data_IF_264118618550
#
_entry.id   IF_264118618550
#
_cell.length_a   1.000
_cell.length_b   1.000
_cell.length_c   1.000
_cell.angle_alpha   90.00
_cell.angle_beta   90.00
_cell.angle_gamma   90.00
#
_symmetry.space_group_name_H-M   'P 1'
#
loop_
_entity.id
_entity.type
_entity.pdbx_description
1 polymer ?
#
# COMPACT_ATOMS: atom_id res chain seq x y z
N UNK A 1 23.08 -33.29 -13.44
CA UNK A 1 23.37 -32.09 -13.66
C UNK A 1 22.32 -31.79 -14.68
N UNK A 2 20.95 -31.41 -14.38
CA UNK A 2 20.16 -31.64 -13.37
C UNK A 2 20.56 -29.43 -12.94
N UNK A 3 19.58 -28.92 -13.25
CA UNK A 3 18.52 -28.66 -13.73
C UNK A 3 18.02 -27.54 -14.30
N UNK A 4 16.79 -27.89 -15.27
CA UNK A 4 15.72 -27.34 -16.12
C UNK A 4 15.08 -26.46 -14.71
N UNK A 5 15.16 -25.17 -15.09
CA UNK A 5 13.93 -24.36 -14.13
C UNK A 5 13.06 -23.88 -15.16
N UNK A 6 11.05 -24.62 -14.82
CA UNK A 6 10.51 -24.35 -15.76
C UNK A 6 9.47 -23.11 -15.50
N UNK A 7 9.42 -22.39 -15.81
CA UNK A 7 7.84 -21.24 -15.85
C UNK A 7 6.76 -22.17 -15.50
N UNK A 8 6.19 -21.51 -14.94
CA UNK A 8 4.48 -21.12 -14.63
C UNK A 8 3.72 -20.35 -13.43
N UNK A 9 3.24 -19.53 -13.66
CA UNK A 9 1.96 -19.38 -13.54
C UNK A 9 0.82 -20.09 -14.05
N UNK A 10 -0.01 -20.82 -13.12
CA UNK A 10 -1.13 -20.99 -13.57
C UNK A 10 -2.13 -21.51 -12.54
N UNK A 11 -2.85 -20.67 -12.18
CA UNK A 11 -4.32 -20.62 -11.47
C UNK A 11 -4.96 -22.59 -11.58
N UNK A 12 -4.84 -22.55 -9.79
CA UNK A 12 -5.51 -24.23 -10.76
C UNK A 12 -6.62 -24.44 -9.14
N UNK A 13 -7.32 -24.72 -9.63
CA UNK A 13 -8.38 -25.17 -8.31
C UNK A 13 -8.30 -27.02 -8.23
N UNK A 14 -8.14 -27.22 -6.71
CA UNK A 14 -8.84 -28.20 -6.42
C UNK A 14 -9.36 -28.48 -5.27
N UNK A 15 -10.60 -29.12 -5.13
CA UNK A 15 -11.39 -29.64 -4.10
C UNK A 15 -10.62 -31.40 -3.86
N UNK A 16 -10.64 -31.27 -2.47
CA UNK A 16 -10.38 -32.79 -1.95
C UNK A 16 -10.12 -32.76 -0.69
N UNK A 17 -11.36 -32.82 -0.01
CA UNK A 17 -11.85 -33.90 1.09
C UNK A 17 -10.12 -34.41 2.03
N UNK A 18 -10.29 -33.94 3.26
CA UNK A 18 -9.86 -34.84 4.41
C UNK A 18 -10.52 -34.97 5.64
N UNK A 19 -10.48 -36.19 6.22
CA UNK A 19 -10.89 -36.64 7.43
C UNK A 19 -10.63 -35.61 8.94
N UNK A 20 -11.65 -36.50 9.96
CA UNK A 20 -11.69 -35.76 10.99
C UNK A 20 -10.18 -36.49 11.82
N UNK A 21 -9.82 -35.61 12.40
CA UNK A 21 -8.63 -35.78 13.45
C UNK A 21 -8.66 -34.45 14.66
N UNK A 22 -8.95 -35.35 15.30
CA UNK A 22 -9.29 -33.83 16.60
C UNK A 22 -7.90 -34.15 17.08
N UNK A 23 -6.94 -32.82 16.98
CA UNK A 23 -5.43 -32.47 18.12
C UNK A 23 -5.93 -31.37 18.42
N UNK A 24 -6.19 -31.67 20.08
CA UNK A 24 -5.90 -30.30 20.72
C UNK A 24 -4.87 -29.67 20.95
N UNK A 25 -4.82 -28.07 19.90
CA UNK A 25 -3.19 -27.27 20.40
C UNK A 25 -3.37 -26.81 21.63
N UNK A 26 -2.74 -26.99 22.51
CA UNK A 26 -2.28 -26.14 24.04
C UNK A 26 -1.74 -24.98 23.14
N UNK A 27 -2.30 -23.79 23.77
CA UNK A 27 -2.15 -22.36 23.28
C UNK A 27 -1.07 -21.93 23.66
N UNK A 28 0.32 -22.14 23.13
CA UNK A 28 1.37 -20.89 23.19
C UNK A 28 1.22 -20.40 23.25
N UNK A 29 1.11 -18.82 23.89
CA UNK A 29 0.92 -17.58 23.39
C UNK A 29 2.05 -16.43 23.12
N UNK A 30 2.19 -16.69 21.69
CA UNK A 30 3.06 -15.56 21.40
C UNK A 30 3.47 -13.47 21.99
N UNK A 31 4.57 -13.84 22.01
CA UNK A 31 4.80 -12.16 22.77
C UNK A 31 3.88 -10.86 22.15
N UNK A 32 3.51 -10.33 22.86
CA UNK A 32 2.78 -8.94 22.59
C UNK A 32 3.08 -8.01 21.44
N UNK A 33 2.46 -8.04 19.92
CA UNK A 33 2.65 -6.75 19.46
C UNK A 33 1.49 -6.00 19.93
N UNK A 34 1.85 -4.65 20.33
CA UNK A 34 1.62 -3.54 20.96
C UNK A 34 -0.01 -3.27 20.14
N UNK A 35 -1.23 -2.38 20.51
CA UNK A 35 -2.26 -2.83 20.13
C UNK A 35 -2.53 -1.50 18.80
N UNK A 36 -2.81 -2.17 17.72
CA UNK A 36 -3.16 -1.38 16.25
C UNK A 36 -4.62 -0.34 17.24
N UNK A 37 -4.59 0.77 17.63
CA UNK A 37 -5.41 1.66 17.49
C UNK A 37 -5.87 2.01 16.04
N UNK A 38 -7.37 1.33 15.93
CA UNK A 38 -8.37 1.87 14.56
C UNK A 38 -8.86 2.90 15.31
N UNK A 39 -9.23 4.14 15.08
CA UNK A 39 -10.29 5.07 15.39
C UNK A 39 -10.90 5.10 14.02
N UNK A 40 -12.38 4.62 14.07
CA UNK A 40 -12.86 5.17 12.60
C UNK A 40 -14.33 5.79 12.98
N UNK A 41 -14.29 6.77 12.14
CA UNK A 41 -15.43 7.86 11.93
C UNK A 41 -16.41 7.15 11.00
N UNK A 42 -18.10 6.54 11.15
CA UNK A 42 -18.79 5.85 10.80
C UNK A 42 -19.69 7.29 9.88
N UNK A 43 -19.81 7.10 8.65
CA UNK A 43 -20.42 8.24 8.24
C UNK A 43 -21.92 7.66 6.95
N UNK A 44 -22.85 7.58 8.19
CA UNK A 44 -24.26 7.73 8.03
C UNK A 44 -24.83 8.05 6.64
N UNK A 45 -24.28 9.16 6.00
CA UNK A 45 -24.56 9.41 4.81
C UNK A 45 -24.68 9.72 3.28
N UNK A 46 -23.67 8.64 3.03
CA UNK A 46 -23.05 8.14 1.84
C UNK A 46 -23.87 6.56 1.51
N UNK A 47 -24.89 6.11 2.68
CA UNK A 47 -25.55 5.19 2.75
C UNK A 47 -26.90 5.02 1.99
N UNK A 48 -27.74 6.50 1.84
CA UNK A 48 -28.96 6.10 1.44
C UNK A 48 -28.70 6.57 -0.07
N UNK A 49 -27.31 6.30 -1.08
CA UNK A 49 -27.24 6.99 -2.12
C UNK A 49 -27.20 5.95 -3.24
N UNK A 50 -26.61 4.39 -3.04
CA UNK A 50 -26.59 3.37 -3.55
C UNK A 50 -26.86 2.51 -2.88
N UNK A 51 -27.80 2.28 -1.91
CA UNK A 51 -29.09 1.01 -1.84
C UNK A 51 -27.89 -0.35 -1.25
N UNK A 52 -27.33 0.19 0.06
CA UNK A 52 -26.53 -1.00 0.08
C UNK A 52 -26.32 -1.14 1.98
N UNK A 53 -27.07 -2.23 2.09
CA UNK A 53 -27.48 -2.16 3.44
C UNK A 53 -26.70 -1.60 4.70
N UNK A 54 -26.74 -1.16 5.34
CA UNK A 54 -25.82 -0.83 6.89
C UNK A 54 -25.33 -1.86 7.30
N UNK A 55 -25.45 -2.94 7.76
CA UNK A 55 -24.60 -4.00 7.97
C UNK A 55 -23.71 -4.63 6.89
N UNK A 56 -24.11 -4.54 5.57
CA UNK A 56 -22.85 -4.72 4.65
C UNK A 56 -22.29 -3.53 5.13
N UNK A 57 -21.91 -2.23 5.19
CA UNK A 57 -21.47 -1.22 5.19
C UNK A 57 -20.49 -1.26 6.53
N UNK A 58 -20.61 -2.06 7.55
CA UNK A 58 -20.03 -1.92 8.56
C UNK A 58 -19.39 -3.06 8.48
N UNK A 59 -19.35 -4.39 7.78
CA UNK A 59 -18.67 -5.16 7.68
C UNK A 59 -17.60 -4.80 6.48
N UNK A 60 -17.94 -4.04 5.92
CA UNK A 60 -17.04 -3.32 4.58
C UNK A 60 -16.09 -2.67 5.22
N UNK A 61 -16.08 -1.49 6.06
CA UNK A 61 -15.16 -0.72 6.92
C UNK A 61 -14.35 -1.60 7.94
N UNK A 62 -14.86 -2.52 8.57
CA UNK A 62 -14.00 -3.11 9.31
C UNK A 62 -13.14 -4.65 8.54
N UNK A 63 -13.65 -4.44 7.49
CA UNK A 63 -12.55 -5.95 6.34
C UNK A 63 -11.63 -4.49 5.62
N UNK A 64 -12.08 -3.32 4.92
CA UNK A 64 -11.06 -2.57 4.64
C UNK A 64 -10.30 -2.01 5.81
N UNK A 65 -10.64 -1.42 6.92
CA UNK A 65 -9.33 -1.62 8.14
C UNK A 65 -8.52 -2.62 8.27
N UNK A 66 -9.41 -3.74 8.60
CA UNK A 66 -8.41 -5.10 8.69
C UNK A 66 -7.23 -5.30 7.24
N UNK A 67 -7.63 -4.87 5.96
CA UNK A 67 -6.70 -5.16 5.18
C UNK A 67 -5.43 -4.16 4.92
N UNK A 68 -6.03 -2.90 5.13
CA UNK A 68 -5.43 -1.89 5.33
C UNK A 68 -4.10 -2.33 6.41
N UNK A 69 -4.50 -2.21 7.33
CA UNK A 69 -3.19 -2.48 8.81
C UNK A 69 -2.48 -3.88 8.10
N UNK A 70 -3.09 -4.76 7.43
CA UNK A 70 -2.58 -6.08 7.79
C UNK A 70 -0.89 -5.70 6.16
N UNK A 71 -1.59 -4.57 5.23
CA UNK A 71 -0.78 -4.24 4.10
C UNK A 71 -0.03 -3.08 4.73
N UNK A 72 0.33 -1.98 5.60
CA UNK A 72 0.74 -1.62 6.16
C UNK A 72 1.72 -2.24 7.18
N UNK A 73 1.00 -3.11 7.79
CA UNK A 73 2.27 -4.00 8.99
C UNK A 73 3.34 -4.87 8.19
N UNK A 74 3.12 -5.13 7.23
CA UNK A 74 3.65 -6.01 6.08
C UNK A 74 4.72 -4.91 5.11
N UNK A 75 4.12 -3.58 4.62
CA UNK A 75 4.73 -2.75 4.22
C UNK A 75 6.02 -1.59 5.13
N UNK A 76 5.95 -2.18 6.07
CA UNK A 76 6.66 -1.02 7.15
C UNK A 76 7.47 -2.39 8.51
N UNK A 77 7.71 -3.02 7.80
CA UNK A 77 8.41 -4.45 8.45
C UNK A 77 8.08 -4.88 10.05
N UNK A 78 6.89 -4.52 10.31
CA UNK A 78 6.21 -4.68 11.86
C UNK A 78 6.83 -3.03 12.85
N UNK A 79 6.82 -2.63 12.24
CA UNK A 79 6.96 -1.13 12.46
C UNK A 79 5.98 -1.06 13.60
N UNK A 80 5.91 -0.03 14.82
CA UNK A 80 4.40 0.54 15.65
C UNK A 80 3.44 1.29 14.40
N UNK A 81 2.11 1.17 14.14
CA UNK A 81 1.55 1.62 12.96
C UNK A 81 -0.14 1.89 13.57
N UNK A 82 -0.39 3.57 13.64
CA UNK A 82 -1.71 3.19 13.95
C UNK A 82 -2.48 3.65 12.38
N UNK A 83 -3.55 3.61 12.66
CA UNK A 83 -4.72 3.34 11.24
C UNK A 83 -5.89 3.98 11.96
N UNK A 84 -5.95 5.59 11.22
CA UNK A 84 -7.26 6.26 10.94
C UNK A 84 -8.09 6.57 10.02
N UNK A 85 -9.11 5.77 9.80
CA UNK A 85 -10.28 5.56 8.40
C UNK A 85 -10.85 6.82 8.45
N UNK A 86 -10.38 7.49 7.16
CA UNK A 86 -11.37 8.32 6.82
C UNK A 86 -12.72 7.95 5.77
N UNK A 87 -12.99 8.72 4.69
CA UNK A 87 -13.95 8.65 4.24
C UNK A 87 -13.59 7.88 3.61
N UNK A 88 -14.42 6.56 3.33
CA UNK A 88 -14.56 5.57 2.16
C UNK A 88 -15.62 5.14 1.07
N UNK A 89 -15.68 5.66 -0.03
CA UNK A 89 -16.71 5.91 -1.34
C UNK A 89 -16.95 4.05 -1.71
N UNK A 90 -17.34 3.65 -2.09
CA UNK A 90 -17.54 2.12 -2.65
C UNK A 90 -18.14 2.29 -3.97
N UNK A 91 -17.62 1.85 -5.19
CA UNK A 91 -18.39 1.91 -6.35
C UNK A 91 -18.81 0.67 -7.01
N UNK A 92 -19.59 -0.38 -7.46
CA UNK A 92 -20.43 -1.40 -7.59
C UNK A 92 -19.03 -1.53 -8.97
N UNK A 93 -17.79 -2.50 -8.69
CA UNK A 93 -17.37 -2.48 -10.15
C UNK A 93 -17.83 -3.99 -11.01
N UNK A 94 -18.50 -4.87 -10.11
CA UNK A 94 -19.13 -6.65 -10.89
C UNK A 94 -20.28 -6.32 -10.00
N UNK A 95 -20.58 -8.06 -10.34
CA UNK A 95 -21.63 -8.43 -9.70
C UNK A 95 -21.53 -9.11 -8.59
N UNK A 96 -19.95 -8.97 -7.96
CA UNK A 96 -19.31 -9.41 -7.26
C UNK A 96 -18.26 -8.32 -6.70
N UNK A 97 -18.00 -7.59 -7.14
CA UNK A 97 -16.72 -6.89 -6.60
C UNK A 97 -17.28 -5.25 -6.82
N UNK A 98 -16.81 -4.48 -5.37
CA UNK A 98 -17.12 -3.33 -5.16
C UNK A 98 -15.96 -2.58 -5.06
N UNK A 99 -15.41 -1.61 -5.90
CA UNK A 99 -14.43 -0.81 -5.75
C UNK A 99 -14.40 0.39 -4.75
N UNK A 100 -13.37 0.00 -4.33
CA UNK A 100 -13.37 0.84 -2.54
C UNK A 100 -11.99 2.36 -3.00
N UNK A 101 -12.44 3.56 -2.80
CA UNK A 101 -11.88 4.29 -2.58
C UNK A 101 -11.24 5.22 -1.41
N UNK A 102 -10.72 5.69 -0.95
CA UNK A 102 -10.78 6.05 -0.06
C UNK A 102 -9.34 7.23 1.06
N UNK A 103 -10.10 7.69 1.87
CA UNK A 103 -8.90 8.77 2.45
C UNK A 103 -8.31 8.06 4.20
N UNK A 104 -7.50 8.42 4.69
CA UNK A 104 -6.67 8.31 6.05
C UNK A 104 -5.63 8.75 6.54
N UNK A 105 -5.47 8.27 7.34
CA UNK A 105 -3.74 8.74 8.13
C UNK A 105 -2.94 8.16 8.69
N UNK A 106 -1.66 7.70 8.71
CA UNK A 106 -1.30 6.94 9.63
C UNK A 106 -0.20 7.61 10.41
N UNK A 107 0.01 6.83 11.54
CA UNK A 107 0.94 7.47 12.19
C UNK A 107 1.85 6.11 12.55
N UNK A 108 3.20 6.37 12.29
CA UNK A 108 4.44 5.58 12.10
C UNK A 108 5.42 5.84 13.39
N UNK A 109 4.57 5.44 14.51
CA UNK A 109 5.05 5.12 16.18
C UNK A 109 4.89 6.23 16.77
N UNK A 110 4.72 6.03 18.29
CA UNK A 110 3.90 7.18 18.90
C UNK A 110 3.77 8.47 19.20
N UNK A 111 4.91 8.63 18.49
CA UNK A 111 5.47 10.60 18.83
C UNK A 111 5.28 11.33 17.19
N UNK A 112 5.29 10.01 16.37
CA UNK A 112 5.07 10.90 15.13
C UNK A 112 3.44 11.82 14.87
N UNK A 113 3.87 13.01 13.98
CA UNK A 113 2.63 13.31 13.60
C UNK A 113 1.53 12.19 12.49
N UNK A 114 0.32 12.57 12.29
CA UNK A 114 -0.75 11.46 11.52
C UNK A 114 0.15 12.33 9.85
N UNK A 115 0.14 11.34 9.04
CA UNK A 115 0.50 11.26 7.39
C UNK A 115 -1.41 11.22 7.08
N UNK A 116 -1.03 12.07 5.83
CA UNK A 116 -2.50 11.55 5.10
C UNK A 116 -2.26 10.66 3.99
N UNK A 117 -3.25 9.72 4.12
CA UNK A 117 -3.00 8.22 2.61
C UNK A 117 -4.31 8.69 2.20
N UNK A 118 -4.09 8.03 0.66
CA UNK A 118 -5.41 7.49 -0.23
C UNK A 118 -5.00 6.19 -0.20
N UNK A 119 -6.12 5.46 -0.55
CA UNK A 119 -6.01 4.05 -0.88
C UNK A 119 -7.57 4.03 -1.51
N UNK A 120 -6.81 2.66 -2.77
CA UNK A 120 -7.77 1.79 -3.23
C UNK A 120 -7.99 0.56 -2.44
N UNK A 121 -9.01 -0.05 -3.35
CA UNK A 121 -8.68 -1.51 -2.65
C UNK A 121 -10.15 -2.44 -3.48
N UNK A 122 -10.03 -3.80 -3.44
CA UNK A 122 -11.48 -4.23 -4.15
C UNK A 122 -12.56 -4.97 -2.83
N UNK A 123 -13.67 -5.01 -2.60
CA UNK A 123 -14.09 -6.01 -1.61
C UNK A 123 -15.01 -6.80 -2.65
N UNK A 124 -14.56 -7.99 -2.21
CA UNK A 124 -15.28 -9.35 -2.83
C UNK A 124 -16.45 -9.20 -2.42
N UNK A 125 -17.93 -9.59 -2.71
CA UNK A 125 -18.76 -9.34 -1.86
C UNK A 125 -19.53 -11.11 -1.38
N UNK A 126 -18.67 -12.10 -2.12
CA UNK A 126 -18.53 -13.44 -1.95
C UNK A 126 -18.09 -13.86 -0.38
N UNK A 127 -16.69 -13.56 -0.29
CA UNK A 127 -15.86 -13.22 0.26
C UNK A 127 -16.10 -12.75 1.75
N UNK A 128 -16.46 -11.72 1.39
CA UNK A 128 -16.83 -10.79 2.34
C UNK A 128 -15.59 -9.97 2.69
N UNK A 129 -14.50 -10.24 1.76
CA UNK A 129 -12.99 -9.58 2.06
C UNK A 129 -12.73 -8.66 0.86
N UNK A 130 -11.42 -7.65 1.88
CA UNK A 130 -10.49 -6.46 0.58
C UNK A 130 -9.66 -7.42 0.51
N UNK A 131 -9.55 -6.94 -0.91
CA UNK A 131 -8.37 -7.77 -1.50
C UNK A 131 -6.78 -6.86 -1.84
N UNK A 132 -5.88 -7.15 -1.24
CA UNK A 132 -4.79 -6.35 -1.52
C UNK A 132 -4.51 -4.64 -2.14
N UNK A 133 -4.63 -4.17 -0.75
CA UNK A 133 -5.43 -2.59 -0.69
C UNK A 133 -3.80 -1.87 -1.35
N UNK A 134 -4.09 -0.88 -2.66
CA UNK A 134 -3.23 -0.27 -2.64
C UNK A 134 -2.71 1.13 -1.88
N UNK A 135 -2.14 1.23 -1.17
CA UNK A 135 -2.29 2.47 -0.05
C UNK A 135 -1.00 3.29 -0.53
N UNK A 136 -1.10 5.02 -1.10
CA UNK A 136 -0.80 6.14 -1.58
C UNK A 136 -0.22 6.91 0.07
N UNK A 137 0.62 7.38 0.23
CA UNK A 137 1.03 8.68 0.84
C UNK A 137 1.12 9.76 0.69
N UNK A 138 0.28 10.83 0.82
CA UNK A 138 0.18 11.99 0.40
C UNK A 138 0.51 12.92 1.34
N UNK A 139 0.48 14.22 1.04
CA UNK A 139 1.16 15.08 1.71
C UNK A 139 -0.02 16.60 1.57
N UNK A 140 -0.11 16.90 2.87
CA UNK A 140 -0.63 18.33 2.95
C UNK A 140 0.84 19.30 2.54
N UNK A 141 1.08 19.50 1.91
CA UNK A 141 2.14 20.80 1.86
C UNK A 141 2.44 21.55 2.41
N UNK A 142 3.62 21.39 3.35
CA UNK A 142 4.93 22.57 3.40
C UNK A 142 6.04 22.19 3.71
N UNK A 143 7.07 22.98 2.80
CA UNK A 143 7.83 23.79 3.66
C UNK A 143 8.83 24.89 2.94
N UNK A 144 9.40 25.98 3.23
CA UNK A 144 9.62 26.99 2.78
C UNK A 144 11.02 26.80 2.41
N UNK A 145 11.82 26.08 2.77
CA UNK A 145 12.77 25.57 2.28
C UNK A 145 12.79 23.76 2.63
N UNK A 146 12.66 23.71 0.98
CA UNK A 146 13.25 22.03 0.74
C UNK A 146 14.44 21.73 1.34
N UNK A 147 14.90 20.53 2.36
CA UNK A 147 16.31 20.27 2.45
C UNK A 147 16.95 19.30 1.20
N UNK A 148 18.05 19.23 1.34
CA UNK A 148 18.62 18.50 0.02
C UNK A 148 18.66 17.25 0.22
N UNK A 149 17.70 16.49 -0.63
CA UNK A 149 17.59 15.24 -0.49
C UNK A 149 18.58 14.25 -1.30
N UNK A 150 19.12 13.07 -0.67
CA UNK A 150 19.99 12.60 -1.11
C UNK A 150 19.31 11.13 -2.09
N UNK A 151 18.88 11.96 -3.64
CA UNK A 151 18.45 10.96 -4.61
C UNK A 151 18.91 9.59 -5.13
N UNK A 152 20.57 10.03 -5.18
CA UNK A 152 21.02 8.17 -5.48
C UNK A 152 20.50 7.37 -5.21
N UNK A 153 19.95 7.45 -3.32
CA UNK A 153 19.56 6.18 -2.50
C UNK A 153 18.11 5.91 -2.79
N UNK A 154 17.40 6.79 -3.26
CA UNK A 154 15.66 6.28 -3.43
C UNK A 154 16.05 6.05 -5.01
N UNK A 155 16.97 6.05 -6.15
CA UNK A 155 16.99 6.02 -7.17
C UNK A 155 17.64 4.54 -7.20
N UNK A 156 18.40 3.90 -6.51
CA UNK A 156 19.09 2.62 -6.18
C UNK A 156 17.81 1.50 -5.54
N UNK A 157 17.12 2.01 -4.77
CA UNK A 157 15.91 1.27 -4.34
C UNK A 157 14.81 1.22 -5.64
N UNK A 158 14.55 2.18 -6.48
CA UNK A 158 13.17 2.15 -7.22
C UNK A 158 13.97 1.34 -8.64
N UNK A 159 15.37 1.21 -9.36
CA UNK A 159 15.86 0.66 -9.69
C UNK A 159 15.87 -0.93 -9.23
N UNK A 160 16.39 -1.47 -8.19
CA UNK A 160 15.92 -2.80 -7.63
C UNK A 160 14.53 -3.25 -7.29
N UNK A 161 13.49 -2.57 -7.38
CA UNK A 161 12.14 -2.84 -7.21
C UNK A 161 11.95 -2.89 -8.65
N UNK A 162 11.88 -1.76 -9.74
CA UNK A 162 11.37 -2.19 -11.47
C UNK A 162 12.56 -3.25 -11.71
N UNK A 163 13.66 -3.62 -11.20
CA UNK A 163 14.82 -5.06 -11.87
C UNK A 163 14.11 -6.17 -11.54
N UNK A 164 13.02 -6.22 -10.25
CA UNK A 164 12.57 -7.55 -9.83
C UNK A 164 11.10 -7.56 -10.39
N UNK A 165 10.45 -6.67 -10.94
CA UNK A 165 9.39 -6.73 -11.72
C UNK A 165 9.55 -6.72 -12.88
N UNK A 166 10.61 -6.11 -13.46
CA UNK A 166 10.29 -6.43 -14.70
C UNK A 166 12.02 -7.31 -15.27
N UNK A 167 12.15 -8.38 -14.55
CA UNK A 167 13.42 -9.45 -14.89
C UNK A 167 13.82 -9.62 -15.85
N UNK A 168 12.67 -9.82 -17.12
CA UNK A 168 12.92 -9.68 -18.63
C UNK A 168 13.67 -8.95 -19.29
N UNK A 169 13.33 -7.36 -18.63
CA UNK A 169 14.38 -6.07 -19.54
C UNK A 169 15.03 -5.39 -18.65
N UNK A 170 15.81 -4.81 -18.72
CA UNK A 170 16.62 -4.13 -18.01
C UNK A 170 15.96 -2.66 -18.07
N UNK A 171 15.72 -2.17 -16.30
CA UNK A 171 15.08 -0.77 -16.69
C UNK A 171 16.27 0.07 -15.70
N UNK A 172 16.47 1.60 -16.54
CA UNK A 172 16.81 2.06 -15.86
C UNK A 172 16.30 3.44 -15.30
N UNK A 173 16.48 3.91 -14.15
CA UNK A 173 15.46 5.42 -13.87
C UNK A 173 16.32 6.21 -13.39
N UNK A 174 16.20 7.15 -14.16
CA UNK A 174 16.64 8.53 -13.87
C UNK A 174 15.66 9.76 -12.96
N UNK A 175 16.05 9.99 -11.58
CA UNK A 175 15.74 10.67 -10.61
C UNK A 175 15.70 11.75 -11.18
N UNK A 176 14.95 13.08 -11.47
CA UNK A 176 15.61 14.84 -11.70
C UNK A 176 14.95 15.56 -10.45
N UNK A 177 13.95 15.79 -10.52
CA UNK A 177 12.90 16.62 -9.39
C UNK A 177 12.69 15.92 -8.53
N UNK A 178 12.69 16.33 -7.14
CA UNK A 178 12.51 15.51 -6.07
C UNK A 178 11.85 17.16 -5.02
N UNK A 179 10.60 16.77 -4.24
CA UNK A 179 9.99 17.57 -3.47
C UNK A 179 9.58 17.12 -2.78
N UNK A 180 9.58 17.49 -0.99
CA UNK A 180 9.13 17.35 0.71
C UNK A 180 7.61 17.44 -0.07
N UNK A 181 6.69 16.96 0.57
CA UNK A 181 4.82 17.31 -0.32
C UNK A 181 4.32 17.04 1.26
N UNK A 182 5.07 16.38 2.64
CA UNK A 182 4.97 16.28 3.86
C UNK A 182 6.07 15.69 4.80
N UNK A 183 5.40 16.04 6.04
CA UNK A 183 6.32 15.63 7.10
C UNK A 183 5.37 14.95 8.46
N UNK A 184 5.89 13.96 9.14
CA UNK A 184 5.55 13.67 10.34
C UNK A 184 6.40 14.35 11.71
N UNK A 185 7.24 14.97 11.20
CA UNK A 185 8.45 15.33 12.23
C UNK A 185 9.51 14.41 12.29
N UNK A 186 9.56 13.59 12.18
CA UNK A 186 10.92 12.43 12.19
C UNK A 186 10.90 12.14 10.65
N UNK A 187 9.72 12.16 9.76
CA UNK A 187 10.13 11.66 8.84
C UNK A 187 9.79 12.69 7.78
N UNK A 188 10.23 12.85 5.82
CA UNK A 188 9.39 13.54 5.21
C UNK A 188 8.90 12.95 4.05
N UNK A 189 7.35 13.37 3.68
CA UNK A 189 7.03 12.63 2.59
C UNK A 189 7.42 13.40 1.51
N UNK A 190 7.75 12.46 0.36
CA UNK A 190 8.64 12.79 -0.92
C UNK A 190 7.97 12.67 -1.77
N UNK A 191 8.02 13.63 -3.15
CA UNK A 191 7.31 13.10 -4.39
C UNK A 191 8.19 13.42 -5.58
N UNK A 192 8.87 12.43 -6.17
CA UNK A 192 10.07 12.81 -7.32
C UNK A 192 9.37 12.34 -8.66
N UNK A 193 10.33 12.68 -9.56
CA UNK A 193 9.61 12.60 -10.80
C UNK A 193 10.93 12.31 -11.54
N UNK A 194 10.57 11.88 -12.83
CA UNK A 194 11.67 11.06 -13.50
C UNK A 194 11.32 10.12 -14.65
N UNK A 195 12.43 9.18 -15.42
CA UNK A 195 11.86 8.63 -16.39
C UNK A 195 12.68 7.34 -16.25
N UNK A 196 11.90 5.97 -16.80
CA UNK A 196 12.45 4.55 -16.73
C UNK A 196 12.62 4.96 -18.34
N UNK A 197 13.88 4.14 -18.51
CA UNK A 197 14.06 3.42 -19.31
C UNK A 197 14.44 2.10 -19.77
N UNK A 198 14.06 1.34 -20.95
CA UNK A 198 13.90 0.00 -21.12
C UNK A 198 14.85 -0.32 -22.32
N UNK A 199 14.93 -1.73 -22.22
CA UNK A 199 15.84 -2.20 -23.40
C UNK A 199 15.20 -2.32 -24.84
N UNK A 200 15.37 -0.92 -25.56
CA UNK A 200 14.63 -0.76 -26.58
C UNK A 200 14.23 0.66 -27.01
N UNK A 201 14.73 1.05 -26.37
CA UNK A 201 14.65 3.13 -26.54
C UNK A 201 13.27 3.62 -25.76
N UNK A 202 12.50 2.47 -25.02
CA UNK A 202 10.98 2.52 -24.43
C UNK A 202 11.50 4.08 -23.22
N UNK A 203 10.46 4.46 -22.97
CA UNK A 203 10.53 5.78 -22.02
C UNK A 203 9.25 5.91 -21.34
N UNK A 204 9.37 5.79 -20.50
CA UNK A 204 7.79 6.07 -19.33
C UNK A 204 8.31 7.11 -18.44
N UNK A 205 7.56 8.27 -18.23
CA UNK A 205 7.75 9.56 -17.25
C UNK A 205 7.16 8.59 -15.83
N UNK A 206 8.07 8.73 -14.77
CA UNK A 206 8.06 8.00 -13.61
C UNK A 206 7.65 8.67 -12.45
N UNK A 207 6.53 9.00 -11.24
CA UNK A 207 6.05 9.43 -9.93
C UNK A 207 6.24 8.59 -9.23
N UNK A 208 7.39 9.04 -8.21
CA UNK A 208 7.55 7.98 -7.33
C UNK A 208 7.39 8.63 -5.75
N UNK A 209 7.11 8.07 -4.98
CA UNK A 209 6.80 8.54 -3.71
C UNK A 209 7.49 7.56 -2.68
N UNK A 210 8.17 8.55 -1.49
CA UNK A 210 8.62 7.79 -0.88
C UNK A 210 8.49 8.46 0.80
N UNK A 211 9.24 7.97 2.16
CA UNK A 211 9.27 8.49 2.99
C UNK A 211 10.96 8.32 3.42
N UNK A 212 11.45 9.38 3.88
CA UNK A 212 12.96 9.78 3.79
C UNK A 212 13.00 9.92 5.40
N UNK A 213 13.11 9.03 6.55
CA UNK A 213 13.47 9.00 7.99
C UNK A 213 15.43 10.27 8.05
N UNK A 214 14.67 11.03 8.65
CA UNK A 214 16.09 12.40 8.68
C UNK A 214 16.85 11.93 9.77
N UNK A 215 16.72 11.27 10.62
CA UNK A 215 17.51 10.75 11.80
C UNK A 215 18.71 9.72 11.27
N UNK A 216 17.85 8.79 10.16
CA UNK A 216 19.02 7.71 9.81
C UNK A 216 19.53 7.94 8.18
N UNK A 217 19.23 9.07 7.95
CA UNK A 217 19.43 9.34 6.24
C UNK A 217 18.54 8.15 5.53
N UNK A 218 17.43 7.43 5.99
CA UNK A 218 17.28 6.13 5.12
C UNK A 218 16.10 6.49 4.41
N UNK A 219 15.62 5.80 2.97
CA UNK A 219 14.37 6.08 2.34
C UNK A 219 14.04 4.59 2.85
N UNK A 220 12.51 4.98 2.86
CA UNK A 220 11.84 3.93 2.99
C UNK A 220 10.51 3.74 2.32
N UNK A 221 10.05 2.62 2.00
CA UNK A 221 8.30 3.12 1.44
C UNK A 221 8.62 3.58 0.11
N UNK A 222 9.52 3.46 -0.81
CA UNK A 222 9.53 3.79 -2.14
C UNK A 222 8.94 3.54 -3.02
N UNK A 223 7.34 3.92 -3.72
CA UNK A 223 6.80 3.72 -4.63
C UNK A 223 6.73 4.14 -5.65
N UNK A 224 6.58 3.60 -6.66
CA UNK A 224 6.99 4.37 -7.92
C UNK A 224 5.12 3.62 -9.01
N UNK A 225 4.62 4.81 -9.52
CA UNK A 225 4.03 4.45 -10.54
C UNK A 225 4.36 5.54 -11.96
N UNK A 226 3.64 4.80 -13.42
CA UNK A 226 4.09 5.26 -14.56
C UNK A 226 2.56 6.35 -14.76
N UNK A 227 3.26 7.70 -15.17
CA UNK A 227 1.85 8.13 -15.33
C UNK A 227 1.28 7.77 -17.07
N UNK A 228 0.42 7.31 -17.03
CA UNK A 228 -0.46 6.70 -18.25
C UNK A 228 -0.17 8.05 -19.04
N UNK A 229 0.16 8.31 -20.19
CA UNK A 229 0.32 9.05 -21.16
C UNK A 229 -1.60 8.74 -22.37
N UNK A 230 -2.31 9.19 -21.52
CA UNK A 230 -3.41 8.65 -22.71
C UNK A 230 -3.79 9.03 -24.32
N UNK A 231 -3.15 8.21 -24.59
CA UNK A 231 -3.26 8.31 -26.10
C UNK A 231 -4.45 8.47 -26.84
#
# INVERSE_FOLDING_TARGET
MDRKGINRTAIAAMLALVLVGAVAAQASTPAGIQPTVVEGHSHDRAAAANGIDSRILASMDAATAAALIGALETRFEGREIALRMGEVQGERASLRDIALHGTGQIRLGADAAWLPIRFEALYDTDTQAVLSPSIVLEGKGVAASSPTLPLPGLQAQVNAAMGDEFASQQVDVSLQQARVIGSDGQRLVVRAQGVARFDGNETAPVTVRALYEQGSGRWLDAQYDFDVVGS
#
